data_IF_483690078925
#
_entry.id   IF_483690078925
#
_cell.length_a   1.000
_cell.length_b   1.000
_cell.length_c   1.000
_cell.angle_alpha   90.00
_cell.angle_beta   90.00
_cell.angle_gamma   90.00
#
_symmetry.space_group_name_H-M   'P 1'
#
loop_
_entity.id
_entity.type
_entity.pdbx_description
1 polymer ?
#
# COMPACT_ATOMS: atom_id res chain seq x y z
N UNK A 1 49.17 4.12 10.54
CA UNK A 1 48.53 5.24 9.90
C UNK A 1 47.11 5.30 10.62
N UNK A 2 46.55 6.12 11.34
CA UNK A 2 45.36 5.59 12.15
C UNK A 2 43.80 6.61 11.47
N UNK A 3 42.96 5.78 11.04
CA UNK A 3 41.66 6.38 10.54
C UNK A 3 41.06 7.22 12.15
N UNK A 4 40.66 8.34 11.41
CA UNK A 4 40.11 8.99 13.00
C UNK A 4 38.48 8.32 13.21
N UNK A 5 38.27 8.21 14.16
CA UNK A 5 36.84 7.28 14.16
C UNK A 5 36.07 8.21 14.13
N UNK A 6 35.59 9.65 13.66
CA UNK A 6 34.83 10.01 13.08
C UNK A 6 34.00 9.50 11.68
N UNK A 7 35.38 8.96 11.07
CA UNK A 7 35.45 8.11 9.72
C UNK A 7 34.78 7.00 9.94
N UNK A 8 35.23 6.29 10.87
CA UNK A 8 34.28 4.93 11.42
C UNK A 8 33.03 4.71 12.09
N UNK A 9 32.58 5.97 12.33
CA UNK A 9 31.15 6.09 12.64
C UNK A 9 30.19 6.20 11.62
N UNK A 10 30.59 6.89 10.00
CA UNK A 10 30.53 7.04 9.11
C UNK A 10 30.43 5.73 8.14
N UNK A 11 30.72 4.77 8.65
CA UNK A 11 31.32 3.08 8.06
C UNK A 11 29.83 2.82 7.77
N UNK A 12 28.98 2.71 6.40
CA UNK A 12 27.08 2.42 6.53
C UNK A 12 28.12 0.06 6.68
N UNK A 13 29.28 -0.09 6.44
CA UNK A 13 29.60 -1.32 7.15
C UNK A 13 29.80 -1.70 8.07
N UNK A 14 28.27 -2.76 8.44
CA UNK A 14 27.86 -3.28 9.62
C UNK A 14 28.69 -4.73 9.48
N UNK A 15 29.35 -4.85 11.14
CA UNK A 15 29.82 -6.19 11.13
C UNK A 15 28.83 -7.22 10.44
N UNK A 16 29.45 -8.24 9.98
CA UNK A 16 29.27 -9.41 9.40
C UNK A 16 27.73 -9.74 9.74
N UNK A 17 28.14 -9.76 11.16
CA UNK A 17 27.65 -10.73 12.24
C UNK A 17 26.13 -10.10 12.24
N UNK A 18 26.20 -8.73 12.48
CA UNK A 18 25.48 -7.52 12.97
C UNK A 18 24.33 -7.72 11.82
N UNK A 19 24.58 -8.15 10.75
CA UNK A 19 24.15 -7.94 9.03
C UNK A 19 23.46 -9.01 9.07
N UNK A 20 23.95 -10.26 9.35
CA UNK A 20 23.56 -11.24 9.05
C UNK A 20 22.02 -11.68 10.85
N UNK A 21 22.26 -10.88 12.00
CA UNK A 21 21.20 -10.73 12.98
C UNK A 21 20.23 -9.82 12.27
N UNK A 22 20.27 -8.99 11.86
CA UNK A 22 19.13 -8.40 10.93
C UNK A 22 18.65 -9.11 9.65
N UNK A 23 19.44 -9.59 9.09
CA UNK A 23 18.68 -10.37 7.89
C UNK A 23 17.44 -11.61 8.36
N UNK A 24 18.28 -12.04 9.51
CA UNK A 24 17.02 -13.00 10.22
C UNK A 24 15.66 -12.74 10.59
N UNK A 25 16.32 -11.54 11.49
CA UNK A 25 15.46 -10.67 12.02
C UNK A 25 14.09 -10.24 11.35
N UNK A 26 14.50 -9.74 9.86
CA UNK A 26 13.58 -9.06 9.06
C UNK A 26 12.68 -10.56 8.36
N UNK A 27 13.99 -11.77 8.23
CA UNK A 27 13.08 -12.94 7.37
C UNK A 27 11.72 -13.34 8.24
N UNK A 28 11.85 -13.52 9.88
CA UNK A 28 11.05 -13.63 10.49
C UNK A 28 9.78 -12.85 10.70
N UNK A 29 10.09 -11.48 10.08
CA UNK A 29 8.75 -10.78 9.87
C UNK A 29 7.99 -11.09 8.78
N UNK A 30 6.93 -11.74 9.70
CA UNK A 30 5.26 -11.75 8.66
C UNK A 30 4.69 -10.29 8.11
N UNK A 31 5.01 -10.17 6.81
CA UNK A 31 4.44 -8.70 6.50
C UNK A 31 3.16 -9.10 6.23
N UNK A 32 2.27 -7.90 6.88
CA UNK A 32 0.96 -8.23 7.12
C UNK A 32 0.25 -7.99 5.58
N UNK A 33 -0.43 -9.14 5.43
CA UNK A 33 -1.23 -9.29 3.93
C UNK A 33 -2.71 -8.09 3.74
N UNK A 34 -1.93 -7.14 3.30
CA UNK A 34 -2.77 -6.32 2.93
C UNK A 34 -3.24 -5.79 1.84
N UNK A 35 -4.09 -7.15 1.49
CA UNK A 35 -5.01 -7.08 0.25
C UNK A 35 -6.28 -5.99 1.11
N UNK A 36 -6.41 -5.37 0.61
CA UNK A 36 -7.77 -4.47 0.88
C UNK A 36 -8.82 -4.76 -0.28
N UNK A 37 -9.45 -6.05 1.07
CA UNK A 37 -11.02 -6.52 0.05
C UNK A 37 -11.85 -5.31 -0.05
N UNK A 38 -11.67 -4.27 -0.74
CA UNK A 38 -12.76 -3.42 -0.84
C UNK A 38 -13.57 -4.07 -2.28
N UNK A 39 -14.37 -4.93 -2.07
CA UNK A 39 -15.47 -5.82 -2.88
C UNK A 39 -16.56 -4.91 -3.54
N UNK A 40 -16.84 -3.40 -3.05
CA UNK A 40 -17.75 -2.57 -3.44
C UNK A 40 -17.52 -1.68 -4.41
N UNK A 41 -18.01 -1.21 -5.34
CA UNK A 41 -17.42 -0.17 -6.11
C UNK A 41 -18.46 0.51 -6.83
N UNK A 42 -18.64 1.89 -7.43
CA UNK A 42 -19.78 2.56 -7.66
C UNK A 42 -19.07 3.05 -9.02
N UNK A 43 -19.42 2.77 -10.46
CA UNK A 43 -19.57 3.74 -11.76
C UNK A 43 -20.03 5.06 -11.74
N UNK A 44 -19.37 5.80 -11.60
CA UNK A 44 -19.96 7.02 -12.02
C UNK A 44 -20.36 7.10 -13.61
N UNK A 45 -19.54 6.74 -14.55
CA UNK A 45 -20.19 6.42 -16.32
C UNK A 45 -21.77 5.40 -16.14
N UNK A 46 -21.57 4.42 -15.63
CA UNK A 46 -22.34 3.56 -16.03
C UNK A 46 -23.94 4.01 -14.75
N UNK A 47 -23.35 4.81 -13.84
CA UNK A 47 -24.62 5.18 -12.37
C UNK A 47 -25.23 4.13 -11.55
N UNK A 48 -24.28 2.82 -11.98
CA UNK A 48 -24.29 1.27 -11.29
C UNK A 48 -23.61 1.03 -10.11
N UNK A 49 -23.71 0.81 -8.98
CA UNK A 49 -22.88 0.05 -7.77
C UNK A 49 -22.85 -1.51 -8.56
N UNK A 50 -21.36 -2.03 -7.98
CA UNK A 50 -20.95 -3.19 -8.67
C UNK A 50 -20.03 -4.02 -7.69
N UNK A 51 -19.70 -5.30 -7.26
CA UNK A 51 -19.15 -5.84 -6.65
C UNK A 51 -17.90 -6.49 -7.08
N UNK A 52 -16.88 -6.62 -6.08
CA UNK A 52 -15.55 -7.65 -7.06
C UNK A 52 -14.36 -6.72 -7.63
N UNK A 53 -13.94 -7.04 -8.66
CA UNK A 53 -12.74 -6.07 -8.66
C UNK A 53 -13.10 -5.01 -9.40
N UNK A 54 -12.11 -3.90 -9.61
CA UNK A 54 -12.16 -2.53 -10.02
C UNK A 54 -12.21 -2.49 -11.89
N UNK A 55 -13.69 -2.84 -12.31
CA UNK A 55 -13.59 -2.79 -13.50
C UNK A 55 -15.45 -3.13 -13.28
N UNK A 56 -15.95 -2.02 -13.94
CA UNK A 56 -16.71 -2.35 -13.98
C UNK A 56 -17.63 -3.18 -15.64
N UNK A 57 -18.64 -3.78 -15.13
CA UNK A 57 -19.10 -4.97 -16.03
C UNK A 57 -19.61 -4.31 -17.35
N UNK A 58 -20.56 -3.20 -16.87
CA UNK A 58 -21.12 -2.87 -18.00
C UNK A 58 -20.11 -1.59 -19.25
N UNK A 59 -19.07 -1.16 -18.70
CA UNK A 59 -18.61 -0.11 -19.50
C UNK A 59 -16.61 -0.67 -19.95
N UNK A 60 -16.46 -2.30 -18.96
CA UNK A 60 -15.62 -2.72 -19.33
C UNK A 60 -14.35 -1.88 -18.71
N UNK A 61 -14.67 -0.86 -17.79
CA UNK A 61 -13.31 0.34 -17.51
C UNK A 61 -13.60 0.03 -16.45
N UNK A 62 -12.07 0.11 -15.40
CA UNK A 62 -12.37 0.54 -13.70
C UNK A 62 -11.95 2.23 -13.78
N UNK A 63 -11.78 3.25 -14.80
CA UNK A 63 -11.39 4.36 -14.41
C UNK A 63 -12.53 4.98 -14.03
N UNK A 64 -13.70 4.72 -13.93
CA UNK A 64 -14.25 5.93 -13.21
C UNK A 64 -15.40 4.95 -12.17
N UNK A 65 -14.60 4.04 -11.79
CA UNK A 65 -14.93 3.14 -10.45
C UNK A 65 -14.62 3.51 -9.02
N UNK A 66 -15.59 3.84 -8.34
CA UNK A 66 -14.83 4.46 -6.63
C UNK A 66 -15.05 3.39 -6.06
N UNK A 67 -14.77 3.36 -4.88
CA UNK A 67 -15.09 2.62 -3.94
C UNK A 67 -16.88 2.85 -3.37
N UNK A 68 -17.30 1.76 -3.23
CA UNK A 68 -18.75 1.77 -2.74
C UNK A 68 -18.99 1.46 -1.15
N UNK A 69 -19.38 2.30 -0.45
CA UNK A 69 -19.63 2.07 1.07
C UNK A 69 -18.64 2.79 1.74
N UNK A 70 -17.56 3.95 1.38
CA UNK A 70 -17.13 5.18 2.60
C UNK A 70 -18.70 6.12 2.57
N UNK A 71 -19.58 6.03 2.79
CA UNK A 71 -20.58 7.38 3.05
C UNK A 71 -20.43 7.82 4.56
N UNK A 72 -19.34 8.10 4.92
CA UNK A 72 -18.74 9.35 5.69
C UNK A 72 -18.99 10.53 4.59
N UNK A 73 -20.27 11.60 5.04
CA UNK A 73 -20.35 12.41 4.34
C UNK A 73 -20.99 12.78 3.24
N UNK A 74 -22.21 13.28 2.79
CA UNK A 74 -23.03 13.66 1.91
C UNK A 74 -22.48 14.57 0.99
N UNK A 75 -21.88 14.09 -0.35
CA UNK A 75 -21.56 14.73 -1.13
C UNK A 75 -22.14 15.26 -2.51
N UNK A 76 -23.53 15.05 -2.26
CA UNK A 76 -24.50 15.54 -3.11
C UNK A 76 -24.56 16.85 -3.03
N UNK A 77 -24.53 17.93 -2.13
CA UNK A 77 -24.72 19.23 -1.61
C UNK A 77 -23.74 20.10 -2.05
N UNK A 78 -23.23 20.09 -3.17
CA UNK A 78 -21.59 20.65 -3.13
C UNK A 78 -21.39 21.01 -5.15
N UNK A 79 -22.63 21.71 -5.29
CA UNK A 79 -22.43 22.47 -6.79
C UNK A 79 -22.58 21.78 -8.19
#
# INVERSE_FOLDING_TARGET
MTVAEKILLRCTWLDPAEKEARRLHLQGMTVPDYTVKVRKWFCVMCDEDYEGEKCCPSCGTGVYSREGGLQEGNWKDRN
#
